data_IF_558726920571
#
_entry.id   IF_558726920571
#
_cell.length_a   1.000
_cell.length_b   1.000
_cell.length_c   1.000
_cell.angle_alpha   90.00
_cell.angle_beta   90.00
_cell.angle_gamma   90.00
#
_symmetry.space_group_name_H-M   'P 1'
#
loop_
_entity.id
_entity.type
_entity.pdbx_description
1 polymer ?
#
# COMPACT_ATOMS: atom_id res chain seq x y z
N UNK A 1 0.44 -11.86 1.47
CA UNK A 1 -0.67 -11.40 2.33
C UNK A 1 -1.63 -12.32 2.99
N UNK A 2 -2.46 -12.55 4.04
CA UNK A 2 -3.50 -13.50 4.21
C UNK A 2 -3.83 -12.48 5.10
N UNK A 3 -5.48 -12.26 5.40
CA UNK A 3 -6.44 -11.67 6.24
C UNK A 3 -7.68 -11.80 5.93
N UNK A 4 -8.42 -12.05 7.22
CA UNK A 4 -9.81 -11.89 7.42
C UNK A 4 -10.44 -10.84 7.21
N UNK A 5 -10.90 -10.09 6.25
CA UNK A 5 -11.55 -9.00 6.04
C UNK A 5 -12.68 -9.03 5.34
N UNK A 6 -13.73 -8.37 4.86
CA UNK A 6 -14.64 -8.29 4.18
C UNK A 6 -14.67 -7.81 2.26
N UNK A 7 -15.72 -8.03 1.98
CA UNK A 7 -14.99 -8.09 0.39
C UNK A 7 -14.87 -6.70 0.44
N UNK A 8 -15.51 -5.79 1.02
CA UNK A 8 -15.14 -4.03 0.85
C UNK A 8 -13.93 -3.72 1.35
N UNK A 9 -13.65 -4.33 1.82
CA UNK A 9 -11.98 -3.93 3.07
C UNK A 9 -11.08 -4.39 2.21
N UNK A 10 -9.74 -3.84 2.35
CA UNK A 10 -8.62 -3.79 1.96
C UNK A 10 -7.12 -4.25 3.10
N UNK A 11 -6.22 -4.81 2.79
CA UNK A 11 -5.27 -4.78 3.48
C UNK A 11 -3.86 -4.06 3.25
N UNK A 12 -3.65 -3.18 4.04
CA UNK A 12 -2.27 -2.70 4.05
C UNK A 12 -0.78 -3.42 4.19
N UNK A 13 0.61 -3.01 3.78
CA UNK A 13 1.52 -3.08 4.20
C UNK A 13 2.50 -2.38 3.74
N UNK A 14 3.39 -1.88 4.32
CA UNK A 14 4.07 -0.45 4.04
C UNK A 14 5.45 -0.22 5.16
N UNK A 15 6.28 0.72 4.37
CA UNK A 15 7.55 0.79 5.49
C UNK A 15 6.86 2.27 6.00
N UNK A 16 7.36 2.51 7.80
CA UNK A 16 7.16 3.95 8.09
C UNK A 16 8.12 5.05 7.51
N UNK A 17 7.21 5.96 7.52
CA UNK A 17 8.06 7.17 7.67
C UNK A 17 9.18 7.91 7.93
N UNK A 18 8.93 7.15 8.85
CA UNK A 18 10.25 7.00 10.27
C UNK A 18 11.40 6.10 10.53
N UNK A 19 12.72 6.30 10.62
CA UNK A 19 13.65 5.06 10.62
C UNK A 19 13.75 4.72 12.38
N UNK A 20 12.68 5.76 13.14
CA UNK A 20 12.83 5.72 14.65
C UNK A 20 11.72 5.21 15.28
N UNK A 21 10.38 5.39 14.28
CA UNK A 21 8.92 4.77 14.85
C UNK A 21 7.81 4.61 13.87
N UNK A 22 7.12 4.10 14.45
CA UNK A 22 5.78 3.78 13.43
C UNK A 22 5.22 4.90 12.97
N UNK A 23 4.99 5.39 11.78
CA UNK A 23 4.65 6.90 11.11
C UNK A 23 4.19 6.21 9.83
N UNK A 24 2.61 6.73 9.49
CA UNK A 24 2.29 6.80 8.52
C UNK A 24 2.55 7.92 7.44
N UNK A 25 2.74 9.38 8.10
CA UNK A 25 3.07 9.87 6.97
C UNK A 25 4.51 9.72 6.63
N UNK A 26 4.58 9.75 5.31
CA UNK A 26 6.05 9.53 5.07
C UNK A 26 5.88 8.12 3.90
N UNK A 27 5.00 7.55 4.74
CA UNK A 27 4.99 5.66 4.41
C UNK A 27 4.95 5.42 3.05
N UNK A 28 5.82 4.59 2.32
CA UNK A 28 5.34 3.84 1.25
C UNK A 28 4.59 2.87 1.48
N UNK A 29 3.69 2.63 0.81
CA UNK A 29 2.34 1.50 1.49
C UNK A 29 2.06 0.65 0.00
N UNK A 30 1.77 -0.87 0.33
CA UNK A 30 0.94 -1.37 -0.56
C UNK A 30 -0.51 -1.41 -0.20
N UNK A 31 -1.15 -1.62 -0.98
CA UNK A 31 -2.26 -1.10 -0.57
C UNK A 31 -3.21 -2.65 -1.59
N UNK A 32 -3.83 -3.63 -0.93
CA UNK A 32 -4.04 -4.64 -1.82
C UNK A 32 -5.74 -5.12 -1.29
N UNK A 33 -6.04 -5.37 -2.43
CA UNK A 33 -7.74 -5.83 -1.95
C UNK A 33 -8.16 -6.75 -3.22
N UNK A 34 -9.28 -7.57 -3.10
CA UNK A 34 -10.12 -8.23 -3.88
C UNK A 34 -11.16 -7.93 -4.39
N UNK A 35 -11.33 -7.31 -5.44
CA UNK A 35 -12.83 -6.76 -5.83
C UNK A 35 -13.56 -7.79 -7.11
N UNK A 36 -14.91 -8.77 -6.78
CA UNK A 36 -15.48 -9.53 -7.46
C UNK A 36 -14.51 -10.75 -7.44
N UNK A 37 -14.01 -10.99 -8.85
CA UNK A 37 -12.95 -11.70 -8.88
C UNK A 37 -11.30 -11.47 -9.52
N UNK A 38 -11.01 -10.31 -9.32
CA UNK A 38 -9.90 -9.52 -9.30
C UNK A 38 -9.22 -9.01 -8.09
N UNK A 39 -7.82 -9.36 -8.16
CA UNK A 39 -7.42 -8.97 -6.79
C UNK A 39 -6.07 -7.67 -7.67
N UNK A 40 -5.81 -6.62 -7.02
CA UNK A 40 -5.08 -5.73 -6.81
C UNK A 40 -4.35 -5.40 -5.66
N UNK A 41 -3.30 -5.12 -5.97
CA UNK A 41 -2.20 -4.55 -5.45
C UNK A 41 -1.52 -3.33 -5.81
N UNK A 42 -1.26 -2.26 -5.44
CA UNK A 42 -1.11 -1.19 -5.87
C UNK A 42 -0.35 -0.23 -5.00
N UNK A 43 0.80 0.80 -5.52
CA UNK A 43 1.59 1.71 -4.42
C UNK A 43 1.27 2.89 -3.91
N UNK A 44 1.68 2.78 -3.07
CA UNK A 44 0.78 4.21 -2.02
C UNK A 44 1.86 4.80 -1.29
N UNK A 45 2.44 5.90 -1.75
CA UNK A 45 2.71 6.87 -0.72
C UNK A 45 1.65 8.13 0.21
N UNK A 46 2.17 8.13 1.34
CA UNK A 46 1.12 8.97 2.56
C UNK A 46 1.83 10.18 2.67
N UNK A 47 1.48 10.90 1.97
CA UNK A 47 1.90 12.85 2.53
C UNK A 47 1.17 13.24 3.52
N UNK A 48 0.14 12.72 3.99
CA UNK A 48 -1.00 13.29 4.87
C UNK A 48 -1.77 12.19 5.04
N UNK A 49 -2.75 12.44 6.42
CA UNK A 49 -3.63 11.65 7.00
C UNK A 49 -5.39 11.74 6.25
N UNK A 50 -5.39 11.91 5.07
CA UNK A 50 -6.93 11.83 4.61
C UNK A 50 -6.95 11.20 3.13
N UNK A 51 -8.08 11.35 2.32
CA UNK A 51 -7.82 10.81 1.31
C UNK A 51 -7.55 11.62 0.43
N UNK A 52 -6.93 10.69 -0.76
CA UNK A 52 -6.14 11.67 -2.13
C UNK A 52 -6.93 12.93 -2.70
N UNK A 53 -5.94 13.98 -2.62
CA UNK A 53 -6.99 15.24 -2.72
C UNK A 53 -5.95 15.85 -3.47
N UNK A 54 -6.56 16.39 -4.67
CA UNK A 54 -5.89 18.02 -5.80
C UNK A 54 -5.88 18.51 -4.70
N UNK A 55 -4.93 19.78 -4.57
CA UNK A 55 -4.88 21.02 -4.13
C UNK A 55 -3.92 21.74 -4.63
N UNK A 56 -4.56 22.78 -5.56
CA UNK A 56 -3.61 23.54 -6.89
C UNK A 56 -3.03 22.97 -7.29
N UNK A 57 -3.54 21.55 -8.25
CA UNK A 57 -2.61 20.95 -8.79
C UNK A 57 -1.70 19.80 -8.30
N UNK A 58 -1.77 19.92 -7.20
CA UNK A 58 -0.85 18.83 -6.31
C UNK A 58 -1.31 18.04 -5.87
N UNK A 59 -1.45 16.55 -5.22
CA UNK A 59 -2.02 15.65 -4.83
C UNK A 59 -1.31 15.11 -3.57
N UNK A 60 -2.60 15.31 -2.24
CA UNK A 60 -1.65 15.31 -1.47
C UNK A 60 -2.85 14.26 -0.63
N UNK A 61 -2.31 13.17 0.51
CA UNK A 61 -3.44 12.08 1.29
C UNK A 61 -2.45 11.31 1.15
N UNK A 62 -3.02 10.18 0.99
CA UNK A 62 -3.14 8.98 0.89
C UNK A 62 -3.38 8.13 -0.79
N UNK A 63 -1.89 8.46 -1.12
CA UNK A 63 -2.13 8.51 -2.82
C UNK A 63 -1.65 7.66 -3.67
N UNK A 64 -2.06 7.21 -4.62
CA UNK A 64 -1.71 6.31 -5.88
C UNK A 64 -0.51 6.83 -6.13
N UNK A 65 1.02 5.96 -5.96
CA UNK A 65 2.08 6.93 -6.26
C UNK A 65 2.24 7.37 -7.86
N UNK A 66 1.25 6.66 -8.97
CA UNK A 66 0.89 7.32 -10.09
C UNK A 66 0.77 9.05 -10.15
N UNK A 67 -0.19 9.28 -9.04
CA UNK A 67 -0.49 10.68 -8.79
C UNK A 67 0.17 11.55 -8.36
N UNK A 68 1.22 11.07 -7.74
CA UNK A 68 2.70 11.91 -7.30
C UNK A 68 3.89 11.91 -7.67
N UNK A 69 3.35 11.39 -8.86
CA UNK A 69 4.68 11.03 -9.96
C UNK A 69 5.91 10.14 -9.52
N UNK A 70 4.87 8.88 -8.86
CA UNK A 70 5.93 8.12 -8.84
C UNK A 70 5.66 6.91 -9.78
N UNK A 71 6.11 5.77 -9.61
CA UNK A 71 5.71 4.70 -10.44
C UNK A 71 5.18 3.47 -9.37
N UNK A 72 4.91 2.87 -10.20
CA UNK A 72 3.63 1.39 -9.58
C UNK A 72 4.93 0.07 -9.44
N UNK A 73 5.66 -0.09 -8.35
CA UNK A 73 6.32 -0.93 -8.65
C UNK A 73 5.94 -2.55 -7.74
N UNK A 74 4.44 -3.11 -7.51
CA UNK A 74 4.34 -3.99 -7.19
C UNK A 74 3.27 -4.51 -8.28
N UNK A 75 3.71 -6.11 -8.31
CA UNK A 75 3.14 -7.04 -9.55
C UNK A 75 1.70 -7.68 -8.34
N UNK A 76 0.53 -8.01 -8.42
CA UNK A 76 0.14 -8.74 -8.33
C UNK A 76 0.28 -10.24 -8.56
N UNK A 77 0.55 -11.45 -8.42
CA UNK A 77 1.12 -12.97 -8.97
C UNK A 77 -0.53 -13.35 -8.22
N UNK A 78 -0.86 -13.53 -7.29
CA UNK A 78 -1.90 -14.87 -6.93
C UNK A 78 -3.13 -14.29 -5.70
N UNK A 79 -4.12 -14.23 -5.93
CA UNK A 79 -5.25 -13.77 -5.11
C UNK A 79 -6.60 -14.77 -4.75
N UNK A 80 -6.94 -14.95 -4.03
CA UNK A 80 -8.15 -15.74 -3.48
C UNK A 80 -8.42 -15.36 -2.35
N UNK A 81 -9.98 -15.94 -2.53
CA UNK A 81 -10.82 -15.84 -0.76
C UNK A 81 -11.40 -16.77 -0.29
N UNK A 82 -11.02 -17.37 0.82
CA UNK A 82 -11.63 -18.63 0.70
C UNK A 82 -12.01 -18.49 2.37
N UNK A 83 -13.15 -19.49 3.07
CA UNK A 83 -13.64 -19.35 4.55
C UNK A 83 -13.70 -17.78 4.85
N UNK A 84 -13.38 -16.62 4.29
CA UNK A 84 -14.09 -15.36 4.91
C UNK A 84 -12.19 -15.06 4.97
N UNK A 85 -11.76 -15.27 4.74
CA UNK A 85 -9.67 -15.28 4.55
C UNK A 85 -9.62 -14.90 3.15
N UNK A 86 -8.90 -13.70 3.10
CA UNK A 86 -8.28 -13.00 1.44
C UNK A 86 -6.78 -13.44 1.42
N UNK A 87 -6.52 -13.92 0.45
CA UNK A 87 -4.88 -13.99 0.07
C UNK A 87 -4.44 -13.34 -0.71
N UNK A 88 -3.55 -12.66 -0.99
CA UNK A 88 -2.85 -12.23 -1.64
C UNK A 88 -1.36 -12.43 -1.79
N UNK A 89 -0.59 -12.51 -3.28
CA UNK A 89 1.09 -12.55 -3.11
C UNK A 89 0.78 -11.61 -4.23
N UNK A 90 1.91 -10.58 -3.60
CA UNK A 90 2.76 -9.70 -4.85
C UNK A 90 4.22 -9.51 -4.71
N UNK A 91 4.56 -9.44 -5.43
CA UNK A 91 6.48 -8.86 -5.49
C UNK A 91 6.63 -7.80 -6.05
N UNK A 92 7.73 -6.91 -5.56
CA UNK A 92 8.00 -5.98 -5.93
C UNK A 92 9.95 -6.22 -5.79
N UNK A 93 10.27 -4.90 -6.51
CA UNK A 93 11.76 -4.86 -6.48
C UNK A 93 12.32 -4.19 -4.98
N UNK A 94 13.66 -4.73 -4.62
CA UNK A 94 14.29 -4.69 -3.39
C UNK A 94 14.71 -3.06 -3.71
N UNK A 95 14.87 -2.85 -5.03
CA UNK A 95 15.42 -2.01 -5.11
C UNK A 95 14.20 -0.55 -5.31
N UNK A 96 14.33 0.57 -4.08
CA UNK A 96 13.65 1.83 -5.14
C UNK A 96 13.86 2.49 -6.57
N UNK A 97 12.65 2.81 -6.62
CA UNK A 97 12.95 2.78 -8.33
C UNK A 97 12.63 4.62 -8.85
N UNK A 98 11.75 5.09 -7.84
CA UNK A 98 11.67 6.86 -7.41
C UNK A 98 11.91 7.27 -5.37
N UNK A 99 11.58 8.98 -5.94
CA UNK A 99 11.99 8.97 -4.38
C UNK A 99 11.08 8.96 -3.56
N UNK A 100 9.44 8.66 -3.87
CA UNK A 100 8.28 7.87 -2.56
C UNK A 100 8.69 6.77 -2.34
N UNK A 101 9.66 6.02 -3.05
CA UNK A 101 10.05 4.41 -2.50
C UNK A 101 11.17 3.94 -1.46
N UNK A 102 10.76 3.34 -0.57
CA UNK A 102 12.02 2.88 -0.15
C UNK A 102 12.31 1.38 -0.30
N UNK A 103 14.11 1.20 -0.03
CA UNK A 103 14.30 0.25 -0.53
C UNK A 103 14.24 -1.05 0.65
N UNK A 104 14.09 -2.21 0.18
CA UNK A 104 14.36 -3.15 1.19
C UNK A 104 15.49 -3.45 1.43
N UNK A 105 16.34 -3.78 2.72
CA UNK A 105 17.43 -4.47 2.96
C UNK A 105 17.05 -5.62 3.43
N UNK A 106 18.27 -6.70 3.35
CA UNK A 106 18.33 -7.68 4.13
C UNK A 106 17.84 -7.98 5.97
N UNK A 107 18.15 -6.66 6.39
CA UNK A 107 17.90 -6.56 7.77
C UNK A 107 16.50 -5.64 8.00
N UNK A 108 15.38 -6.34 7.53
CA UNK A 108 14.78 -5.33 6.69
C UNK A 108 13.12 -6.02 7.86
N UNK A 109 13.69 -5.77 9.44
CA UNK A 109 12.50 -6.38 10.40
C UNK A 109 12.11 -5.43 11.35
N UNK A 110 12.62 -3.70 11.19
CA UNK A 110 11.85 -2.69 12.12
C UNK A 110 11.53 -1.90 11.34
N UNK A 111 9.99 -1.31 11.52
CA UNK A 111 8.96 -0.28 10.74
C UNK A 111 8.34 -0.79 9.74
N UNK A 112 7.23 -1.84 10.09
CA UNK A 112 6.36 -2.55 9.11
C UNK A 112 5.19 -2.22 9.67
N UNK A 113 3.86 -1.79 9.08
CA UNK A 113 2.86 -1.74 9.54
C UNK A 113 1.82 -2.72 8.92
N UNK A 114 1.23 -3.17 9.03
CA UNK A 114 -0.34 -3.81 8.90
C UNK A 114 -1.09 -3.34 9.39
N UNK A 115 -2.12 -2.49 8.16
CA UNK A 115 -3.36 -2.09 8.24
C UNK A 115 -4.99 -3.00 7.40
N UNK A 116 -5.82 -2.70 7.88
CA UNK A 116 -6.88 -3.04 7.83
C UNK A 116 -8.23 -2.11 7.82
N UNK A 117 -8.57 -1.71 6.40
CA UNK A 117 -9.26 -0.56 6.39
C UNK A 117 -10.70 -1.02 5.01
N UNK A 118 -11.54 0.18 4.88
CA UNK A 118 -12.37 0.07 3.97
C UNK A 118 -11.91 0.57 3.10
N UNK A 119 -12.02 -0.02 1.42
CA UNK A 119 -11.33 0.40 -0.19
C UNK A 119 -12.44 2.04 -0.15
N UNK A 120 -13.25 2.84 0.51
CA UNK A 120 -13.37 3.31 -0.04
C UNK A 120 -12.68 4.76 0.18
N UNK A 121 -11.36 4.90 0.66
CA UNK A 121 -10.40 6.02 1.14
C UNK A 121 -9.72 5.86 -0.31
N UNK A 122 -9.86 4.78 -1.28
CA UNK A 122 -8.22 4.61 -2.41
C UNK A 122 -9.31 4.69 -4.03
N UNK A 123 -10.77 5.37 -3.83
CA UNK A 123 -11.73 5.08 -4.81
C UNK A 123 -11.14 6.26 -5.50
#
# INVERSE_FOLDING_TARGET
>A
MAAEIGSDDYVAFGISGSKNSSKMIGADVAISYISGHLGFTSDYNITDLYPCTNINGYYKGVCPDDKVGGIENYQILTFFREDGISRLTFRRSLTATDEGDFSFSRNFWSDHHVRNGSRDWFR
#
